data_IF_178441137143
#
_entry.id   IF_178441137143
#
_cell.length_a   1.000
_cell.length_b   1.000
_cell.length_c   1.000
_cell.angle_alpha   90.00
_cell.angle_beta   90.00
_cell.angle_gamma   90.00
#
_symmetry.space_group_name_H-M   'P 1'
#
loop_
_entity.id
_entity.type
_entity.pdbx_description
1 polymer ?
#
# COMPACT_ATOMS: atom_id res chain seq x y z
N UNK A 1 8.57 9.38 2.04
CA UNK A 1 7.43 9.49 2.28
C UNK A 1 7.21 8.46 3.92
N UNK A 2 7.79 7.34 4.08
CA UNK A 2 7.53 6.75 5.18
C UNK A 2 8.44 6.96 6.38
N UNK A 3 9.05 7.16 6.23
CA UNK A 3 10.06 8.23 7.79
C UNK A 3 9.28 8.83 7.86
N UNK A 4 8.41 10.08 7.39
CA UNK A 4 7.50 11.15 7.57
C UNK A 4 6.06 10.52 8.48
N UNK A 5 5.55 9.48 7.62
CA UNK A 5 4.67 8.69 8.01
C UNK A 5 4.74 8.38 9.58
N UNK A 6 6.03 7.39 9.62
CA UNK A 6 6.35 7.17 11.02
C UNK A 6 6.57 8.08 11.97
N UNK A 7 7.34 9.08 11.17
CA UNK A 7 7.54 10.37 12.62
C UNK A 7 5.91 11.01 12.92
N UNK A 8 5.34 11.47 12.19
CA UNK A 8 4.07 11.80 12.54
C UNK A 8 3.44 11.03 13.25
N UNK A 9 3.15 9.66 13.20
CA UNK A 9 2.19 8.58 13.84
C UNK A 9 3.12 9.09 15.21
N UNK A 10 4.08 8.61 15.41
CA UNK A 10 5.10 9.16 16.76
C UNK A 10 4.92 10.13 17.78
N UNK A 11 5.17 11.38 16.69
CA UNK A 11 4.63 12.81 17.26
C UNK A 11 3.22 12.51 18.07
N UNK A 12 2.08 11.88 16.93
CA UNK A 12 0.70 12.36 17.47
C UNK A 12 0.81 11.64 19.41
N UNK A 13 1.46 10.43 19.69
CA UNK A 13 1.33 9.78 20.86
C UNK A 13 2.26 10.85 21.74
N UNK A 14 3.44 11.50 21.00
CA UNK A 14 4.31 12.64 22.06
C UNK A 14 3.22 13.40 22.35
N UNK A 15 2.72 14.33 21.64
CA UNK A 15 1.47 15.39 21.48
C UNK A 15 0.32 14.73 22.33
N UNK A 16 -0.29 13.85 21.99
CA UNK A 16 -1.54 12.88 22.96
C UNK A 16 -1.14 13.22 24.97
N UNK A 17 0.82 12.40 25.26
CA UNK A 17 0.84 12.76 26.38
C UNK A 17 0.80 13.80 27.09
N UNK A 18 1.19 15.20 26.12
CA UNK A 18 1.01 16.56 26.38
C UNK A 18 0.03 17.22 26.73
N UNK A 19 -1.31 16.55 26.17
CA UNK A 19 -2.53 17.33 25.60
C UNK A 19 -3.28 16.97 26.70
N UNK A 20 -3.98 18.51 27.63
CA UNK A 20 -4.81 18.30 28.74
C UNK A 20 -6.26 17.82 28.38
N UNK A 21 -6.14 18.49 27.64
CA UNK A 21 -7.63 18.20 26.72
C UNK A 21 -8.28 17.15 26.10
N UNK A 22 -9.35 16.12 27.08
CA UNK A 22 -9.30 14.95 26.66
C UNK A 22 -10.23 14.72 25.16
N UNK A 23 -10.80 15.47 24.26
CA UNK A 23 -11.31 15.70 22.86
C UNK A 23 -9.86 15.63 21.83
N UNK A 24 -9.43 16.90 22.22
CA UNK A 24 -7.75 17.05 21.52
C UNK A 24 -7.13 16.09 21.60
N UNK A 25 -6.73 15.19 22.35
CA UNK A 25 -5.96 13.71 22.94
C UNK A 25 -6.54 13.00 22.38
N UNK A 26 -8.03 12.23 22.36
CA UNK A 26 -8.85 11.60 21.60
C UNK A 26 -8.41 11.66 19.75
N UNK A 27 -8.42 13.11 19.74
CA UNK A 27 -8.12 12.95 17.80
C UNK A 27 -7.00 13.21 17.61
N UNK A 28 -5.76 13.41 18.50
CA UNK A 28 -4.46 12.92 18.06
C UNK A 28 -4.45 11.72 18.24
N UNK A 29 -5.30 10.71 18.87
CA UNK A 29 -4.70 9.12 19.44
C UNK A 29 -5.93 8.75 18.00
N UNK A 30 -6.54 9.44 17.23
CA UNK A 30 -7.57 8.95 16.47
C UNK A 30 -6.40 9.21 14.78
N UNK A 31 -6.26 8.05 13.97
CA UNK A 31 -5.66 7.62 13.14
C UNK A 31 -7.08 7.16 11.73
N UNK A 32 -6.72 8.20 11.03
CA UNK A 32 -8.11 7.76 9.81
C UNK A 32 -7.22 7.36 8.34
N UNK A 33 -7.27 6.25 7.75
CA UNK A 33 -6.38 6.10 6.54
C UNK A 33 -7.61 5.69 5.63
N UNK A 34 -7.30 6.21 4.69
CA UNK A 34 -8.45 6.15 3.57
C UNK A 34 -7.93 5.75 2.12
N UNK A 35 -8.53 4.38 1.52
CA UNK A 35 -8.32 3.51 0.45
C UNK A 35 -7.86 2.19 1.60
N UNK A 36 -8.98 1.25 1.43
CA UNK A 36 -8.54 -0.49 1.95
C UNK A 36 -7.95 -1.41 1.00
N UNK A 37 -7.11 -0.86 0.05
CA UNK A 37 -6.05 -1.35 -0.68
C UNK A 37 -5.04 -2.38 0.00
N UNK A 38 -4.21 -3.19 -0.47
CA UNK A 38 -3.33 -3.45 0.09
C UNK A 38 -1.95 -2.75 0.75
N UNK A 39 -1.85 -1.85 0.91
CA UNK A 39 -1.09 -0.58 1.37
C UNK A 39 -2.07 0.13 2.60
N UNK A 40 -2.95 0.29 2.42
CA UNK A 40 -4.31 0.33 3.76
C UNK A 40 -4.32 -0.07 4.40
N UNK A 41 -4.59 -1.68 3.71
CA UNK A 41 -4.77 -2.44 5.04
C UNK A 41 -3.56 -2.97 5.76
N UNK A 42 -2.23 -2.96 4.99
CA UNK A 42 -0.98 -3.40 6.05
C UNK A 42 -0.48 -2.35 6.63
N UNK A 43 -1.29 -1.02 6.39
CA UNK A 43 -0.87 0.30 6.87
C UNK A 43 -1.32 -0.34 8.29
N UNK A 44 -2.62 -0.38 8.01
CA UNK A 44 -3.61 -0.28 9.50
C UNK A 44 -3.27 -1.42 10.90
N UNK A 45 -2.91 -2.30 9.93
CA UNK A 45 -2.46 -3.51 10.73
C UNK A 45 -1.10 -3.06 11.44
N UNK A 46 -0.08 -2.55 11.25
CA UNK A 46 0.67 -2.10 11.27
C UNK A 46 0.98 -0.85 12.13
N UNK A 47 -0.41 -0.37 12.08
CA UNK A 47 -0.12 1.33 13.37
C UNK A 47 -1.25 0.66 14.43
N UNK A 48 -1.94 -0.36 14.37
CA UNK A 48 -2.75 -0.73 15.12
C UNK A 48 -1.61 -2.06 16.17
N UNK A 49 -0.88 -2.74 15.54
CA UNK A 49 0.27 -3.48 16.28
C UNK A 49 0.96 -2.95 16.56
N UNK A 50 1.28 -1.54 16.36
CA UNK A 50 2.17 -0.72 17.08
C UNK A 50 1.41 -0.35 18.29
N UNK A 51 0.19 0.32 18.25
CA UNK A 51 -0.02 1.46 19.12
C UNK A 51 -0.78 0.79 20.10
N UNK A 52 -1.17 -0.55 19.89
CA UNK A 52 -1.98 -1.82 20.96
C UNK A 52 -0.99 -2.63 21.52
N UNK A 53 0.04 -2.72 21.10
CA UNK A 53 1.18 -3.74 21.91
C UNK A 53 2.69 -3.29 21.79
N UNK A 54 3.17 -2.30 21.08
CA UNK A 54 4.46 -1.98 21.41
C UNK A 54 4.70 -0.82 21.86
N UNK A 55 3.58 0.19 21.83
CA UNK A 55 4.12 1.14 22.74
C UNK A 55 3.31 1.75 23.89
N UNK A 56 2.62 0.43 24.54
CA UNK A 56 2.07 0.49 26.02
C UNK A 56 2.65 0.68 26.88
N UNK A 57 3.68 0.31 27.19
CA UNK A 57 4.76 0.59 27.94
C UNK A 57 5.16 1.79 28.33
N UNK A 58 5.74 2.61 26.85
CA UNK A 58 6.49 3.64 26.62
C UNK A 58 5.77 5.12 27.00
N UNK A 59 4.38 5.22 27.41
CA UNK A 59 3.73 6.64 27.56
C UNK A 59 2.90 6.22 28.96
N UNK A 60 3.01 7.25 29.93
CA UNK A 60 2.69 6.99 31.16
C UNK A 60 0.97 7.81 31.64
N UNK A 61 0.80 9.06 30.71
CA UNK A 61 -0.79 9.77 30.91
C UNK A 61 -1.87 9.33 29.86
N UNK A 62 -1.50 8.55 28.44
CA UNK A 62 -2.21 8.24 27.58
C UNK A 62 -2.04 6.63 27.89
N UNK A 63 -3.36 6.07 27.42
CA UNK A 63 -3.68 4.71 27.23
C UNK A 63 -3.54 4.49 25.11
N UNK A 64 -2.06 4.43 25.15
CA UNK A 64 -1.92 3.70 23.52
C UNK A 64 -2.81 2.80 22.89
N UNK A 65 -3.19 1.79 23.66
CA UNK A 65 -4.44 0.94 23.46
C UNK A 65 -5.86 1.48 22.92
N UNK A 66 -6.03 2.64 23.54
CA UNK A 66 -7.47 3.03 23.13
C UNK A 66 -7.29 4.08 21.41
N UNK A 67 -6.03 3.97 21.07
CA UNK A 67 -6.09 4.54 19.61
C UNK A 67 -7.09 3.67 18.71
N UNK A 68 -7.44 5.16 18.34
CA UNK A 68 -8.37 4.75 17.45
C UNK A 68 -8.11 4.31 15.80
N UNK A 69 -8.34 3.72 15.36
CA UNK A 69 -7.69 3.34 13.84
C UNK A 69 -8.49 3.14 12.82
N UNK A 70 -9.30 3.99 11.87
CA UNK A 70 -10.39 3.83 11.15
C UNK A 70 -9.55 3.52 9.75
N UNK A 71 -9.98 2.73 8.93
CA UNK A 71 -9.67 2.13 7.86
C UNK A 71 -10.99 2.35 7.03
N UNK A 72 -10.75 3.32 5.79
CA UNK A 72 -11.92 3.55 5.12
C UNK A 72 -12.02 3.07 3.75
N UNK A 73 -12.90 2.76 3.20
CA UNK A 73 -13.29 2.12 1.72
C UNK A 73 -14.61 3.03 1.14
N UNK A 74 -14.43 3.49 -0.17
CA UNK A 74 -15.44 4.05 -0.95
C UNK A 74 -16.19 3.45 -1.48
N UNK A 75 -15.48 1.80 -1.38
CA UNK A 75 -16.18 0.87 -2.17
C UNK A 75 -16.77 -0.38 -1.08
N UNK A 76 -17.70 -1.15 -1.75
CA UNK A 76 -18.21 -2.06 -0.61
C UNK A 76 -17.51 -3.09 0.18
N UNK A 77 -16.39 -3.16 -0.17
CA UNK A 77 -15.19 -4.17 0.30
C UNK A 77 -13.79 -3.64 0.18
N UNK A 78 -12.65 -4.02 1.26
CA UNK A 78 -11.23 -4.13 0.91
C UNK A 78 -10.81 -5.03 0.14
N UNK A 79 -9.49 -4.47 -0.36
CA UNK A 79 -8.97 -5.42 -1.23
C UNK A 79 -9.53 -6.09 -2.04
N UNK A 80 -10.00 -4.94 -2.84
CA UNK A 80 -10.67 -5.60 -4.37
C UNK A 80 -10.06 -5.95 -5.09
N UNK A 81 -9.02 -6.45 -5.65
CA UNK A 81 -8.30 -7.40 -6.06
C UNK A 81 -8.21 -8.98 -5.54
N UNK A 82 -8.83 -9.07 -4.49
CA UNK A 82 -8.62 -10.54 -4.20
C UNK A 82 -10.02 -11.22 -3.67
N UNK A 83 -10.14 -12.17 -3.90
CA UNK A 83 -11.26 -13.15 -3.64
C UNK A 83 -12.24 -12.82 -2.35
N UNK A 84 -13.83 -12.94 -2.54
CA UNK A 84 -14.25 -12.01 -1.61
C UNK A 84 -14.24 -12.99 0.11
N UNK A 85 -13.74 -14.12 -0.33
CA UNK A 85 -13.72 -14.97 1.25
C UNK A 85 -12.46 -14.58 1.82
N UNK A 86 -10.91 -14.23 1.19
CA UNK A 86 -10.37 -13.92 1.65
C UNK A 86 -10.39 -12.26 2.47
N UNK A 87 -10.93 -11.22 1.29
CA UNK A 87 -10.95 -10.23 1.88
C UNK A 87 -12.01 -9.94 3.43
N UNK A 88 -12.83 -10.88 3.63
CA UNK A 88 -13.86 -10.93 4.57
C UNK A 88 -12.69 -11.32 5.77
N UNK A 89 -12.15 -12.43 5.51
CA UNK A 89 -11.12 -12.67 6.53
C UNK A 89 -10.05 -11.86 6.94
N UNK A 90 -9.19 -10.78 5.82
CA UNK A 90 -8.83 -10.18 6.26
C UNK A 90 -9.77 -8.89 7.10
N UNK A 91 -10.41 -8.53 6.67
CA UNK A 91 -11.27 -7.75 7.41
C UNK A 91 -11.59 -8.25 8.91
N UNK A 92 -12.05 -9.05 9.28
CA UNK A 92 -12.03 -10.50 10.29
C UNK A 92 -10.97 -9.54 11.25
N UNK A 93 -9.52 -10.08 10.18
CA UNK A 93 -8.52 -10.08 10.98
C UNK A 93 -7.95 -8.60 11.60
N UNK A 94 -8.35 -7.52 10.96
CA UNK A 94 -8.44 -5.80 11.40
C UNK A 94 -9.19 -5.41 12.49
N UNK A 95 -10.31 -6.30 12.40
CA UNK A 95 -11.07 -6.06 13.59
C UNK A 95 -10.56 -6.28 14.55
N UNK A 96 -10.53 -7.41 15.16
CA UNK A 96 -9.94 -8.53 15.95
C UNK A 96 -8.24 -7.52 16.54
N UNK A 97 -7.99 -6.76 15.87
CA UNK A 97 -6.61 -6.09 16.03
C UNK A 97 -7.20 -4.71 16.29
N UNK A 98 -8.43 -4.14 16.70
CA UNK A 98 -9.43 -3.17 17.13
C UNK A 98 -8.75 -2.02 15.70
N UNK A 99 -8.62 -2.03 14.62
CA UNK A 99 -9.16 -1.72 13.75
C UNK A 99 -10.61 -1.35 12.88
N UNK A 100 -10.93 -0.39 13.10
CA UNK A 100 -12.28 -0.01 12.85
C UNK A 100 -12.53 0.02 11.16
N UNK A 101 -13.06 -0.67 10.59
CA UNK A 101 -13.09 -0.96 9.16
C UNK A 101 -14.33 -0.44 8.39
N UNK A 102 -14.34 0.82 7.99
CA UNK A 102 -15.85 1.14 7.22
C UNK A 102 -15.67 1.44 5.99
N UNK A 103 -16.68 0.63 4.85
CA UNK A 103 -16.81 0.45 3.85
C UNK A 103 -18.05 1.33 3.41
N UNK A 104 -18.15 1.51 1.90
CA UNK A 104 -19.39 2.58 1.14
C UNK A 104 -19.13 3.85 1.77
N UNK A 105 -17.88 4.62 2.17
CA UNK A 105 -17.67 5.56 2.84
C UNK A 105 -16.89 6.27 2.61
N UNK A 106 -17.29 7.01 1.02
CA UNK A 106 -16.49 7.72 0.76
C UNK A 106 -15.96 8.88 1.62
N UNK A 107 -14.79 9.11 1.18
CA UNK A 107 -14.11 10.97 1.89
C UNK A 107 -14.45 11.71 1.19
N UNK A 108 -15.22 12.82 1.73
CA UNK A 108 -15.42 14.19 0.83
C UNK A 108 -14.45 15.28 1.55
N UNK A 109 -13.87 15.60 2.55
CA UNK A 109 -13.26 16.42 2.86
C UNK A 109 -12.15 16.07 3.92
N UNK A 110 -11.09 16.80 3.78
CA UNK A 110 -10.25 16.79 4.67
C UNK A 110 -9.12 17.70 5.16
N UNK A 111 -9.11 18.26 6.38
CA UNK A 111 -8.88 19.80 6.69
C UNK A 111 -7.87 19.29 7.93
N UNK A 112 -7.58 19.84 8.64
CA UNK A 112 -6.53 20.35 10.15
C UNK A 112 -6.79 19.30 11.40
N UNK A 113 -8.33 19.21 11.12
CA UNK A 113 -8.85 19.09 12.14
C UNK A 113 -9.58 17.52 12.50
N UNK A 114 -9.68 17.16 11.03
CA UNK A 114 -10.10 15.54 10.54
C UNK A 114 -9.98 15.50 9.01
N UNK A 115 -11.46 14.26 9.18
CA UNK A 115 -11.86 14.20 7.82
C UNK A 115 -13.25 13.90 7.86
N UNK A 116 -14.06 14.08 6.82
CA UNK A 116 -16.01 14.42 6.76
C UNK A 116 -16.03 12.56 5.68
N UNK A 117 -16.34 11.71 6.48
CA UNK A 117 -16.52 10.54 5.51
C UNK A 117 -17.55 9.56 5.69
N UNK A 118 -18.88 9.94 4.63
CA UNK A 118 -20.09 9.30 5.01
C UNK A 118 -20.83 10.67 5.43
N UNK A 119 -20.59 12.23 5.36
CA UNK A 119 -21.34 12.87 5.86
C UNK A 119 -21.14 12.37 7.71
N UNK A 120 -20.36 11.70 7.70
CA UNK A 120 -19.86 12.20 9.16
C UNK A 120 -18.59 12.70 9.50
N UNK A 121 -18.44 13.65 10.20
CA UNK A 121 -16.39 14.06 11.21
C UNK A 121 -16.50 13.19 11.61
N UNK A 122 -15.22 12.72 11.56
CA UNK A 122 -14.22 11.97 12.28
C UNK A 122 -12.75 13.06 12.55
N UNK A 123 -12.92 12.74 13.65
CA UNK A 123 -12.04 14.56 14.53
C UNK A 123 -10.80 13.22 14.60
N UNK A 124 -9.05 13.79 13.63
CA UNK A 124 -8.02 13.09 13.86
C UNK A 124 -7.07 14.46 13.40
N UNK A 125 -6.04 14.18 13.86
CA UNK A 125 -4.68 14.38 13.70
C UNK A 125 -3.72 14.16 12.58
N UNK A 126 -3.93 12.41 12.24
CA UNK A 126 -3.28 11.97 11.44
C UNK A 126 -3.95 11.63 10.53
N UNK A 127 -4.71 11.70 9.35
CA UNK A 127 -5.00 11.01 7.74
C UNK A 127 -4.06 10.49 6.76
N UNK A 128 -4.01 9.56 6.56
CA UNK A 128 -2.93 9.17 5.69
C UNK A 128 -3.99 8.22 4.89
N UNK A 129 -3.38 9.01 3.25
CA UNK A 129 -4.17 8.37 2.20
C UNK A 129 -3.42 7.28 1.61
N UNK A 130 -3.77 6.48 0.58
CA UNK A 130 -3.58 5.48 0.27
C UNK A 130 -4.32 5.04 -0.70
N UNK A 131 -5.63 5.84 -1.17
CA UNK A 131 -5.88 5.50 -2.40
C UNK A 131 -5.82 6.44 -3.71
N UNK A 132 -5.91 5.42 -4.79
CA UNK A 132 -5.89 6.64 -6.31
C UNK A 132 -4.80 6.27 -6.54
N UNK A 133 -3.80 6.27 -7.67
CA UNK A 133 -2.91 6.82 -8.20
C UNK A 133 -3.40 7.72 -9.53
N UNK A 134 -3.08 9.02 -9.65
CA UNK A 134 -2.68 9.86 -10.54
C UNK A 134 -2.20 9.63 -11.84
N UNK A 135 -2.37 9.12 -12.74
CA UNK A 135 -1.60 8.83 -14.17
C UNK A 135 -0.54 9.99 -14.30
N UNK A 136 0.82 9.51 -14.64
CA UNK A 136 1.12 10.20 -15.24
C UNK A 136 0.79 11.17 -16.35
N UNK A 137 1.66 12.93 -16.39
CA UNK A 137 1.29 13.81 -17.90
C UNK A 137 1.77 13.03 -18.98
N UNK A 138 2.44 11.41 -19.17
CA UNK A 138 3.27 11.11 -20.25
C UNK A 138 2.38 10.96 -21.54
N UNK A 139 0.84 10.86 -21.97
CA UNK A 139 -0.06 11.23 -22.36
C UNK A 139 -0.29 12.23 -23.18
N UNK A 140 0.31 13.40 -22.08
CA UNK A 140 0.05 14.81 -22.66
C UNK A 140 1.50 15.34 -23.58
N UNK A 141 2.98 14.56 -22.73
CA UNK A 141 4.01 15.13 -23.31
C UNK A 141 4.03 14.04 -24.71
N UNK A 142 3.25 13.03 -25.24
CA UNK A 142 3.49 12.45 -26.11
C UNK A 142 2.44 13.03 -27.19
N UNK A 143 2.00 13.26 -26.62
CA UNK A 143 0.58 13.88 -27.70
C UNK A 143 -0.35 12.05 -27.95
N UNK A 144 -0.24 11.29 -27.00
CA UNK A 144 -0.73 10.06 -27.19
C UNK A 144 -2.22 9.86 -27.05
N UNK A 145 -3.36 9.21 -27.53
CA UNK A 145 -4.05 8.86 -26.87
C UNK A 145 -4.66 8.21 -25.47
N UNK A 146 -5.02 8.88 -24.06
CA UNK A 146 -5.18 8.37 -22.76
C UNK A 146 -6.48 7.75 -22.39
N UNK A 147 -6.73 6.68 -21.87
CA UNK A 147 -7.68 6.32 -21.23
C UNK A 147 -8.40 7.58 -20.08
N UNK A 148 -9.69 7.20 -19.18
CA UNK A 148 -10.21 8.12 -18.75
C UNK A 148 -9.63 8.29 -17.14
N UNK A 149 -8.66 7.76 -17.19
CA UNK A 149 -7.73 8.02 -15.88
C UNK A 149 -6.53 8.41 -16.70
N UNK A 150 -6.54 8.78 -17.44
CA UNK A 150 -4.76 9.68 -18.07
C UNK A 150 -4.10 9.16 -18.47
N UNK A 151 -4.08 7.39 -18.11
CA UNK A 151 -3.13 5.97 -18.80
C UNK A 151 -3.05 6.57 -20.28
N UNK A 152 -1.65 6.24 -21.24
CA UNK A 152 -1.45 6.05 -22.35
C UNK A 152 -2.18 4.66 -22.94
N UNK A 153 -2.79 4.85 -23.97
CA UNK A 153 -3.35 3.75 -24.48
C UNK A 153 -2.10 3.11 -25.28
N UNK A 154 -1.68 2.12 -25.15
CA UNK A 154 -0.72 1.33 -25.36
C UNK A 154 -1.83 -0.09 -26.65
N UNK A 155 -0.56 -0.61 -27.71
CA UNK A 155 -0.98 -1.58 -28.62
C UNK A 155 0.02 -2.97 -27.82
N UNK A 156 -0.48 -3.86 -28.66
CA UNK A 156 -0.80 -5.36 -28.04
C UNK A 156 1.32 -5.62 -27.48
N UNK A 157 2.23 -4.44 -28.66
CA UNK A 157 3.88 -4.59 -28.02
C UNK A 157 4.11 -3.71 -27.01
N UNK A 158 3.14 -2.94 -26.06
CA UNK A 158 3.14 -1.81 -25.12
C UNK A 158 3.86 -0.48 -26.21
N UNK A 159 3.68 -0.33 -27.66
CA UNK A 159 4.24 0.48 -27.94
C UNK A 159 3.18 1.86 -27.84
N UNK A 160 3.14 2.97 -28.26
CA UNK A 160 2.37 3.66 -28.54
C UNK A 160 1.62 3.97 -30.25
N UNK A 161 0.52 3.92 -30.36
CA UNK A 161 -0.41 4.15 -31.60
C UNK A 161 0.59 5.30 -32.46
N UNK A 162 1.05 4.84 -33.54
CA UNK A 162 1.74 5.33 -34.48
C UNK A 162 3.00 6.02 -34.10
N UNK A 163 3.66 5.64 -32.96
CA UNK A 163 4.86 5.51 -32.65
C UNK A 163 5.54 4.28 -32.15
N UNK A 164 6.24 3.40 -32.85
CA UNK A 164 6.76 1.72 -33.06
C UNK A 164 8.09 1.94 -31.85
N UNK A 165 8.50 3.18 -32.09
CA UNK A 165 10.13 3.50 -31.30
C UNK A 165 9.55 3.82 -29.74
N UNK A 166 8.33 4.17 -29.15
CA UNK A 166 8.34 4.86 -28.17
C UNK A 166 6.86 3.65 -27.19
N UNK A 167 7.88 3.19 -26.05
CA UNK A 167 7.00 2.11 -25.03
C UNK A 167 6.51 2.93 -24.13
N UNK A 168 5.43 2.44 -23.38
CA UNK A 168 4.69 2.99 -22.08
C UNK A 168 4.32 1.57 -21.55
N UNK A 169 4.69 1.82 -20.19
CA UNK A 169 4.36 0.76 -19.49
C UNK A 169 4.45 0.93 -17.87
N UNK A 170 4.07 0.25 -17.38
CA UNK A 170 3.84 0.30 -16.11
C UNK A 170 2.54 1.02 -15.38
N UNK A 171 2.31 1.79 -14.75
CA UNK A 171 0.98 2.20 -14.09
C UNK A 171 0.74 3.44 -14.92
N UNK A 172 1.51 3.62 -15.93
CA UNK A 172 1.30 4.84 -17.37
C UNK A 172 0.77 4.28 -18.49
N UNK A 173 0.64 3.24 -18.26
CA UNK A 173 -0.11 2.68 -19.32
C UNK A 173 -1.56 2.09 -19.27
N UNK A 174 -2.07 2.29 -20.26
CA UNK A 174 -3.64 1.45 -20.68
C UNK A 174 -3.50 0.50 -21.79
N UNK A 175 -2.92 -1.16 -20.73
CA UNK A 175 -2.68 -1.86 -21.45
C UNK A 175 -3.93 -2.88 -21.26
N UNK A 176 -4.72 -3.18 -22.23
CA UNK A 176 -6.06 -4.25 -22.46
C UNK A 176 -5.68 -5.79 -22.36
N UNK A 177 -5.93 -6.74 -21.98
CA UNK A 177 -5.65 -7.94 -22.30
C UNK A 177 -7.04 -8.70 -21.70
N UNK A 178 -7.75 -9.15 -22.49
CA UNK A 178 -8.71 -9.90 -22.59
C UNK A 178 -9.76 -9.57 -22.05
N UNK A 179 -9.76 -8.21 -23.13
CA UNK A 179 -11.26 -7.23 -22.83
C UNK A 179 -10.97 -6.56 -21.77
N UNK A 180 -10.10 -6.68 -20.53
CA UNK A 180 -9.74 -5.89 -19.46
C UNK A 180 -8.39 -5.18 -19.47
N UNK A 181 -8.52 -4.00 -18.73
CA UNK A 181 -7.26 -3.36 -18.31
C UNK A 181 -6.29 -4.14 -17.27
N UNK A 182 -5.12 -4.01 -17.62
CA UNK A 182 -3.97 -4.22 -16.80
C UNK A 182 -4.36 -3.43 -15.33
N UNK A 183 -3.98 -4.27 -14.24
CA UNK A 183 -4.10 -3.94 -12.92
C UNK A 183 -2.74 -2.92 -12.62
N UNK A 184 -2.62 -1.81 -12.19
CA UNK A 184 -1.60 -0.88 -11.59
C UNK A 184 -0.82 -1.89 -10.70
N UNK A 185 0.01 -2.78 -10.67
CA UNK A 185 0.80 -3.44 -9.48
C UNK A 185 2.41 -3.60 -10.45
N UNK A 186 3.21 -3.82 -9.29
CA UNK A 186 4.79 -4.02 -9.67
C UNK A 186 4.58 -4.76 -10.80
N UNK A 187 4.39 -5.97 -10.42
CA UNK A 187 4.22 -7.80 -11.17
C UNK A 187 4.09 -7.14 -12.71
N UNK A 188 3.08 -6.31 -13.13
CA UNK A 188 2.65 -6.15 -14.87
C UNK A 188 3.86 -5.49 -14.80
N UNK A 189 4.40 -4.14 -14.64
CA UNK A 189 5.52 -3.34 -14.97
C UNK A 189 7.18 -3.78 -14.74
N UNK A 190 7.10 -4.44 -13.95
CA UNK A 190 8.29 -5.94 -14.06
C UNK A 190 8.44 -6.41 -15.20
N UNK A 191 7.25 -7.28 -15.32
CA UNK A 191 7.26 -8.39 -16.96
C UNK A 191 6.91 -7.17 -18.23
N UNK A 192 6.24 -6.43 -18.04
CA UNK A 192 6.08 -5.23 -19.13
C UNK A 192 8.22 -4.75 -19.33
N UNK A 193 8.44 -4.64 -18.72
CA UNK A 193 9.66 -4.14 -18.65
C UNK A 193 10.68 -4.73 -18.75
N UNK A 194 10.65 -6.30 -18.63
CA UNK A 194 11.70 -7.76 -19.38
C UNK A 194 11.16 -7.70 -20.68
N UNK A 195 9.25 -7.29 -21.24
CA UNK A 195 9.21 -7.61 -22.67
C UNK A 195 10.04 -6.34 -23.19
N UNK A 196 9.91 -5.36 -23.02
CA UNK A 196 10.29 -4.07 -23.89
C UNK A 196 11.43 -4.23 -23.63
N UNK A 197 12.36 -4.68 -22.80
CA UNK A 197 13.82 -5.10 -23.17
C UNK A 197 14.17 -5.63 -23.88
N UNK A 198 13.75 -7.39 -24.37
CA UNK A 198 13.91 -8.00 -25.28
C UNK A 198 13.50 -7.25 -26.76
N UNK A 199 12.40 -6.75 -26.75
CA UNK A 199 12.15 -5.90 -28.28
C UNK A 199 12.96 -5.12 -28.56
N UNK A 200 13.66 -4.21 -28.11
CA UNK A 200 14.73 -3.48 -28.00
C UNK A 200 16.17 -4.32 -28.49
N UNK A 201 16.69 -5.00 -27.59
CA UNK A 201 17.45 -6.17 -27.80
C UNK A 201 17.20 -6.54 -29.67
N UNK A 202 16.14 -7.17 -29.61
CA UNK A 202 15.72 -8.06 -30.59
C UNK A 202 16.10 -7.22 -31.94
N UNK A 203 15.46 -5.80 -31.97
CA UNK A 203 15.54 -4.95 -33.10
C UNK A 203 16.69 -4.46 -33.37
N UNK A 204 18.08 -4.03 -32.17
CA UNK A 204 19.18 -3.85 -32.41
C UNK A 204 19.96 -4.89 -33.11
N UNK A 205 19.65 -6.38 -32.69
CA UNK A 205 20.03 -7.26 -33.38
C UNK A 205 19.51 -7.76 -34.42
N UNK A 206 18.77 -6.77 -35.25
CA UNK A 206 18.38 -7.06 -36.38
C UNK A 206 17.30 -8.88 -36.51
N UNK A 207 16.96 -9.11 -35.35
CA UNK A 207 16.50 -10.38 -35.15
C UNK A 207 14.66 -9.85 -35.01
N UNK A 208 14.02 -11.28 -35.50
CA UNK A 208 12.40 -10.92 -35.52
C UNK A 208 11.87 -10.86 -33.97
N UNK A 209 11.34 -10.17 -33.79
CA UNK A 209 10.62 -9.70 -32.21
C UNK A 209 9.85 -10.57 -31.52
N UNK A 210 10.38 -10.35 -30.48
CA UNK A 210 8.75 -11.66 -29.59
C UNK A 210 6.78 -11.13 -29.70
N UNK A 211 6.92 -12.05 -29.58
CA UNK A 211 5.10 -12.34 -29.88
C UNK A 211 4.65 -11.10 -28.71
N UNK A 212 3.10 -10.84 -29.07
CA UNK A 212 2.13 -9.52 -28.34
C UNK A 212 2.76 -9.94 -27.03
N UNK A 213 2.54 -8.52 -26.02
CA UNK A 213 2.97 -8.79 -25.03
C UNK A 213 1.65 -9.71 -23.72
N UNK A 214 2.07 -10.46 -22.97
CA UNK A 214 1.21 -11.60 -22.27
C UNK A 214 1.33 -11.01 -21.17
N UNK A 215 0.75 -10.91 -20.15
CA UNK A 215 0.92 -10.71 -18.46
C UNK A 215 0.35 -12.33 -17.76
N UNK A 216 1.33 -12.53 -17.24
CA UNK A 216 0.86 -13.65 -16.50
C UNK A 216 1.02 -13.29 -15.20
N UNK A 217 -0.44 -13.49 -14.63
CA UNK A 217 -0.94 -13.20 -13.04
C UNK A 217 -0.01 -14.48 -12.20
N UNK A 218 0.70 -14.02 -11.01
CA UNK A 218 1.78 -14.78 -10.36
C UNK A 218 0.93 -15.07 -8.98
N UNK A 219 0.22 -13.89 -8.88
CA UNK A 219 -0.60 -14.20 -7.57
C UNK A 219 -0.88 -12.81 -6.66
N UNK A 220 -1.58 -13.03 -5.62
CA UNK A 220 -1.80 -11.85 -4.90
C UNK A 220 -1.40 -12.08 -3.56
N UNK A 221 -0.50 -11.22 -2.90
CA UNK A 221 -0.48 -11.37 -1.33
C UNK A 221 -0.72 -9.97 -0.66
N UNK A 222 -1.22 -9.86 0.53
CA UNK A 222 -1.63 -8.46 1.07
C UNK A 222 -0.56 -9.02 2.73
N UNK A 223 -0.02 -8.23 3.80
CA UNK A 223 -0.10 -8.52 4.73
C UNK A 223 -1.21 -7.77 5.80
N UNK A 224 -2.11 -8.08 6.95
CA UNK A 224 -2.73 -7.72 7.36
C UNK A 224 -2.51 -7.45 8.92
N UNK A 225 -1.01 -7.70 9.35
CA UNK A 225 -0.24 -7.42 10.29
C UNK A 225 0.43 -8.98 10.72
N UNK A 226 0.95 -8.55 11.80
CA UNK A 226 1.98 -9.88 12.55
C UNK A 226 0.94 -11.05 12.82
N UNK A 227 2.05 -12.38 12.35
CA UNK A 227 1.32 -13.42 12.12
C UNK A 227 -0.06 -13.51 11.22
N UNK A 228 -0.26 -12.79 9.96
CA UNK A 228 -1.50 -12.62 9.82
C UNK A 228 -1.53 -12.07 8.31
N UNK A 229 -1.33 -13.21 7.17
CA UNK A 229 -1.50 -12.65 5.91
C UNK A 229 -2.38 -12.99 4.79
N UNK A 230 -3.16 -12.82 4.08
CA UNK A 230 -3.70 -13.70 2.71
C UNK A 230 -2.93 -13.41 1.76
N UNK A 231 -3.30 -14.85 0.69
CA UNK A 231 -2.61 -15.53 -0.20
C UNK A 231 -3.23 -15.82 -1.37
N UNK A 232 -3.35 -15.47 -2.75
CA UNK A 232 -3.80 -15.64 -3.81
C UNK A 232 -3.19 -16.15 -4.83
N UNK A 233 -3.48 -17.25 -5.23
CA UNK A 233 -2.49 -17.67 -6.37
C UNK A 233 -3.15 -19.03 -7.45
N UNK A 234 -3.84 -18.02 -8.76
CA UNK A 234 -4.35 -19.20 -9.24
C UNK A 234 -5.97 -19.96 -8.26
N UNK A 235 -6.02 -21.07 -8.55
CA UNK A 235 -7.33 -21.35 -7.57
C UNK A 235 -6.73 -21.67 -6.54
N UNK A 236 -5.66 -21.51 -5.86
CA UNK A 236 -5.00 -21.58 -4.35
C UNK A 236 -5.50 -20.64 -3.64
N UNK A 237 -6.11 -20.92 -2.37
CA UNK A 237 -6.25 -19.35 -1.68
C UNK A 237 -6.07 -20.02 -0.14
N UNK A 238 -5.39 -18.81 0.94
CA UNK A 238 -5.09 -19.08 1.99
C UNK A 238 -5.10 -17.95 2.67
N UNK A 239 -4.79 -17.81 3.96
CA UNK A 239 -5.27 -16.90 5.30
C UNK A 239 -4.34 -17.28 6.40
N UNK A 240 -3.56 -16.48 7.17
CA UNK A 240 -3.25 -16.39 8.78
C UNK A 240 -2.03 -16.99 8.55
N UNK A 241 -1.67 -17.72 9.41
CA UNK A 241 -0.09 -17.85 10.05
C UNK A 241 0.88 -18.54 8.54
N UNK A 242 0.06 -19.85 7.83
CA UNK A 242 0.21 -20.24 7.01
C UNK A 242 0.70 -19.04 5.63
N UNK A 243 -0.41 -18.39 5.21
CA UNK A 243 -0.34 -17.46 4.39
C UNK A 243 0.70 -16.19 4.46
N UNK A 244 0.92 -15.69 6.19
CA UNK A 244 2.32 -15.16 6.55
C UNK A 244 3.78 -15.68 6.49
N UNK A 245 3.87 -17.02 6.50
CA UNK A 245 4.78 -17.65 6.31
C UNK A 245 5.62 -18.03 4.91
N UNK A 246 4.50 -18.10 4.31
CA UNK A 246 4.57 -17.62 2.42
C UNK A 246 5.33 -16.42 2.13
N UNK A 247 4.25 -15.54 2.46
CA UNK A 247 4.71 -13.98 2.67
C UNK A 247 5.77 -13.45 3.03
N UNK A 248 6.40 -13.85 3.91
CA UNK A 248 7.97 -13.85 4.33
C UNK A 248 8.98 -14.34 3.60
N UNK A 249 8.42 -15.75 3.18
CA UNK A 249 9.40 -16.26 2.33
C UNK A 249 9.44 -15.83 1.48
N UNK A 250 8.77 -15.47 0.07
CA UNK A 250 8.64 -14.68 -1.13
C UNK A 250 9.68 -13.75 -0.94
N UNK A 251 8.61 -12.69 -0.09
CA UNK A 251 9.61 -11.12 0.56
C UNK A 251 10.63 -11.23 0.56
N UNK A 252 11.34 -11.79 1.18
CA UNK A 252 12.75 -12.51 1.38
C UNK A 252 13.35 -12.83 0.08
N UNK A 253 12.83 -13.42 -0.76
CA UNK A 253 13.53 -14.02 -2.42
C UNK A 253 13.38 -12.91 -3.38
N UNK A 254 13.04 -11.84 -3.03
CA UNK A 254 12.46 -10.47 -4.18
C UNK A 254 13.14 -9.25 -3.62
N UNK A 255 13.34 -9.48 -2.20
CA UNK A 255 14.89 -8.77 -1.94
C UNK A 255 15.85 -8.49 -2.47
N UNK A 256 15.98 -7.80 -3.22
CA UNK A 256 17.45 -7.07 -4.34
C UNK A 256 18.46 -7.62 -3.45
N UNK A 257 19.59 -8.14 -3.62
CA UNK A 257 20.77 -8.17 -2.68
C UNK A 257 21.03 -9.24 -1.61
N UNK A 258 21.43 -10.08 -1.73
CA UNK A 258 22.07 -10.85 -0.53
C UNK A 258 22.31 -10.49 0.76
N UNK A 259 23.05 -9.60 1.01
CA UNK A 259 22.99 -8.58 1.98
C UNK A 259 21.72 -8.01 2.58
N UNK A 260 21.30 -7.72 1.99
CA UNK A 260 19.56 -7.15 2.08
C UNK A 260 18.65 -8.30 2.85
N UNK A 261 18.69 -9.20 2.83
CA UNK A 261 17.93 -10.72 2.99
C UNK A 261 18.59 -11.15 4.00
N UNK A 262 19.40 -11.37 4.69
CA UNK A 262 20.41 -11.48 5.52
C UNK A 262 20.42 -10.20 7.01
N UNK A 263 20.48 -9.01 6.64
CA UNK A 263 19.88 -8.21 7.60
C UNK A 263 18.61 -8.07 8.19
N UNK A 264 17.39 -8.19 6.75
CA UNK A 264 16.14 -7.88 6.93
C UNK A 264 16.08 -9.53 7.99
N UNK A 265 16.39 -10.74 7.70
CA UNK A 265 16.36 -11.89 8.04
C UNK A 265 16.55 -11.91 9.91
N UNK A 266 17.74 -11.24 10.00
CA UNK A 266 18.16 -10.75 11.75
C UNK A 266 17.62 -10.13 12.12
N UNK A 267 16.90 -9.11 11.74
CA UNK A 267 16.01 -8.08 12.38
C UNK A 267 14.89 -8.99 12.22
N UNK A 268 14.48 -9.24 11.54
CA UNK A 268 12.55 -9.89 12.22
C UNK A 268 12.89 -11.38 12.89
N UNK A 269 14.30 -11.91 12.78
CA UNK A 269 14.14 -12.80 13.71
C UNK A 269 14.38 -12.17 15.32
N UNK A 270 15.02 -10.67 15.91
CA UNK A 270 15.05 -10.26 16.64
C UNK A 270 13.52 -9.67 17.15
N UNK A 271 13.05 -8.84 15.58
CA UNK A 271 11.69 -8.57 16.36
C UNK A 271 10.62 -10.04 16.27
N UNK A 272 10.64 -11.19 16.13
CA UNK A 272 10.08 -12.28 16.11
C UNK A 272 10.41 -12.90 18.06
N UNK A 273 11.08 -12.74 18.41
CA UNK A 273 11.84 -12.99 19.70
C UNK A 273 11.45 -11.93 20.84
N UNK A 274 12.35 -10.67 20.65
CA UNK A 274 12.09 -10.16 21.77
C UNK A 274 10.70 -8.54 21.88
N UNK A 275 9.79 -8.74 20.72
CA UNK A 275 8.60 -7.91 20.84
C UNK A 275 9.02 -6.42 20.25
N UNK A 276 10.45 -6.14 20.66
CA UNK A 276 11.07 -4.32 20.39
C UNK A 276 11.44 -4.03 18.92
N UNK A 277 10.88 -3.38 18.16
CA UNK A 277 11.18 -2.88 16.93
C UNK A 277 12.67 -2.07 17.21
N UNK A 278 13.84 -2.54 16.96
CA UNK A 278 14.86 -1.98 16.70
C UNK A 278 15.12 -0.80 15.52
N UNK A 279 15.79 0.47 16.61
CA UNK A 279 15.88 1.56 15.91
C UNK A 279 14.52 2.35 15.69
N UNK A 280 14.58 3.11 17.34
CA UNK A 280 13.48 4.46 17.35
C UNK A 280 14.29 5.54 17.38
N UNK A 281 14.61 5.83 15.46
CA UNK A 281 14.61 7.03 14.90
C UNK A 281 13.90 7.85 14.94
N UNK A 282 13.47 9.27 14.88
CA UNK A 282 13.19 10.42 15.21
C UNK A 282 14.09 10.98 14.60
N UNK A 283 14.66 11.00 12.76
CA UNK A 283 14.71 12.02 12.46
C UNK A 283 14.47 13.20 12.48
N UNK A 284 15.18 14.12 13.46
CA UNK A 284 14.76 15.64 12.81
C UNK A 284 15.14 15.80 11.36
N UNK A 285 14.66 16.19 10.71
CA UNK A 285 14.94 16.99 9.42
C UNK A 285 13.94 17.62 9.05
N UNK A 286 14.40 18.63 8.40
CA UNK A 286 13.82 20.00 7.85
C UNK A 286 12.39 20.06 7.69
N UNK A 287 11.85 21.24 8.60
CA UNK A 287 10.56 22.49 8.34
C UNK A 287 10.67 22.30 6.89
N UNK A 288 9.51 21.85 5.88
CA UNK A 288 9.60 22.19 4.61
C UNK A 288 8.22 23.04 4.89
N UNK A 289 8.78 24.22 5.10
CA UNK A 289 7.93 25.70 4.99
C UNK A 289 6.95 25.49 3.39
N UNK A 290 5.95 25.36 3.51
CA UNK A 290 4.93 25.51 2.37
C UNK A 290 4.49 27.08 2.64
N UNK A 291 5.12 27.83 1.61
CA UNK A 291 4.38 29.58 1.33
C UNK A 291 3.53 29.37 0.44
#
# INVERSE_FOLDING_TARGET
QATAIRRKILQAFEMAERETDPEKRKALLTFVLVGAGPTGVEMAGAIAGLAHKTLVSDFRHIKTEQARIVLVEALPRILMAFDERLAKKAQTALNRRGVEVRTNSPVEAIDCDGAVIAGERIPAKTVIWTAGVAASPAGEWLGAETDRGGRVKVGSDVSVPGYPNIFVIGDTASFIQDGKPLPGVAQVAIQQGQYVASVIADRVAGKPHPEAFRYVDKGNMATVGRYYSIVSIGKFRTAGLLGWVMWLVLHLMFLIGFRNRLVVGFQWLVYLTTFQRGARLITSGDEIHYQ
#
